data_IF_089846047115
#
_entry.id   IF_089846047115
#
_cell.length_a   1.000
_cell.length_b   1.000
_cell.length_c   1.000
_cell.angle_alpha   90.00
_cell.angle_beta   90.00
_cell.angle_gamma   90.00
#
_symmetry.space_group_name_H-M   'P 1'
#
loop_
_entity.id
_entity.type
_entity.pdbx_description
1 polymer ?
#
# COMPACT_ATOMS: atom_id res chain seq x y z
N UNK A 1 -4.63 -28.97 -10.98
CA UNK A 1 -5.04 -27.59 -10.28
C UNK A 1 -4.05 -26.78 -11.40
N UNK A 2 -4.71 -25.29 -12.19
CA UNK A 2 -3.93 -24.97 -13.04
C UNK A 2 -2.91 -24.42 -12.36
N UNK A 3 -1.47 -24.41 -13.21
CA UNK A 3 -0.30 -23.52 -13.12
C UNK A 3 0.64 -22.79 -13.92
N UNK A 4 1.41 -22.01 -13.42
CA UNK A 4 2.22 -21.06 -14.14
C UNK A 4 1.29 -20.00 -15.11
N UNK A 5 1.39 -19.91 -16.55
CA UNK A 5 0.10 -18.87 -17.25
C UNK A 5 -0.88 -19.72 -17.47
N UNK A 6 -1.37 -20.62 -17.82
CA UNK A 6 -2.74 -21.24 -17.70
C UNK A 6 -3.41 -20.80 -15.90
N UNK A 7 -3.04 -20.76 -14.90
CA UNK A 7 -3.34 -20.11 -13.82
C UNK A 7 -3.82 -18.41 -14.25
N UNK A 8 -2.75 -17.95 -14.61
CA UNK A 8 -2.57 -16.61 -14.67
C UNK A 8 -3.92 -16.02 -15.93
N UNK A 9 -3.95 -17.21 -16.81
CA UNK A 9 -4.78 -16.91 -17.87
C UNK A 9 -6.31 -17.11 -17.45
N UNK A 10 -6.61 -18.17 -16.17
CA UNK A 10 -7.93 -18.21 -16.33
C UNK A 10 -8.22 -17.20 -14.69
N UNK A 11 -7.33 -16.68 -14.33
CA UNK A 11 -8.13 -15.55 -13.48
C UNK A 11 -8.53 -13.93 -14.65
N UNK A 12 -8.30 -14.16 -16.37
CA UNK A 12 -9.22 -13.43 -16.77
C UNK A 12 -10.69 -13.14 -16.98
N UNK A 13 -11.19 -13.99 -16.88
CA UNK A 13 -12.54 -13.90 -16.05
C UNK A 13 -12.97 -13.31 -15.08
N UNK A 14 -12.19 -13.12 -14.55
CA UNK A 14 -12.50 -12.14 -13.29
C UNK A 14 -11.82 -10.55 -13.47
N UNK A 15 -11.04 -10.21 -14.43
CA UNK A 15 -10.59 -9.15 -14.63
C UNK A 15 -11.21 -8.31 -15.37
N UNK A 16 -12.73 -8.59 -15.11
CA UNK A 16 -13.32 -7.25 -16.03
C UNK A 16 -14.34 -6.36 -14.88
N UNK A 17 -14.24 -5.05 -15.26
CA UNK A 17 -14.78 -3.88 -14.44
C UNK A 17 -16.67 -3.77 -14.54
N UNK A 18 -17.19 -3.64 -13.77
CA UNK A 18 -18.65 -3.09 -13.47
C UNK A 18 -18.32 -2.02 -13.40
N UNK A 19 -18.90 -1.09 -14.61
CA UNK A 19 -18.83 0.95 -14.50
C UNK A 19 -20.10 1.15 -13.17
N UNK A 20 -20.92 0.38 -13.29
CA UNK A 20 -21.87 0.96 -12.29
C UNK A 20 -21.31 0.75 -10.65
N UNK A 21 -20.99 -0.55 -10.09
CA UNK A 21 -20.20 -0.86 -9.09
C UNK A 21 -18.66 0.16 -8.86
N UNK A 22 -18.08 0.32 -9.85
CA UNK A 22 -17.10 1.03 -9.31
C UNK A 22 -17.54 2.65 -9.08
N UNK A 23 -18.35 3.34 -10.12
CA UNK A 23 -19.21 4.30 -9.71
C UNK A 23 -19.32 4.74 -7.91
N UNK A 24 -20.18 3.73 -7.47
CA UNK A 24 -21.14 3.57 -6.68
C UNK A 24 -19.54 3.09 -5.54
N UNK A 25 -18.46 2.40 -5.53
CA UNK A 25 -17.61 2.67 -4.87
C UNK A 25 -17.03 4.06 -4.50
N UNK A 26 -16.60 4.78 -5.37
CA UNK A 26 -16.13 5.86 -5.51
C UNK A 26 -17.11 7.19 -5.03
N UNK A 27 -18.21 7.15 -5.32
CA UNK A 27 -19.18 7.99 -5.05
C UNK A 27 -19.57 7.67 -3.47
N UNK A 28 -19.74 6.88 -3.01
CA UNK A 28 -20.36 6.45 -1.51
C UNK A 28 -18.76 6.77 -0.50
N UNK A 29 -17.81 6.60 -1.20
CA UNK A 29 -16.24 6.49 -0.50
C UNK A 29 -15.90 8.18 -0.28
N UNK A 30 -16.37 8.79 -1.45
CA UNK A 30 -15.81 10.12 -1.59
C UNK A 30 -17.47 11.06 -0.21
N UNK A 31 -18.66 10.19 -0.59
CA UNK A 31 -19.61 10.87 0.04
C UNK A 31 -19.99 10.72 1.49
N UNK A 32 -19.05 9.64 1.86
CA UNK A 32 -18.83 8.72 3.27
C UNK A 32 -17.70 9.82 4.05
N UNK A 33 -17.00 10.15 3.06
CA UNK A 33 -15.17 10.98 3.51
C UNK A 33 -15.93 12.52 3.49
N UNK A 34 -16.58 12.66 3.01
CA UNK A 34 -17.70 14.32 3.19
C UNK A 34 -18.17 14.51 4.52
N UNK A 35 -19.11 13.31 4.82
CA UNK A 35 -19.80 13.20 5.89
C UNK A 35 -19.22 13.11 7.06
N UNK A 36 -17.65 12.63 7.48
CA UNK A 36 -16.98 12.26 7.76
C UNK A 36 -16.28 13.46 8.48
N UNK A 37 -15.73 14.65 7.35
CA UNK A 37 -15.50 15.96 7.58
C UNK A 37 -16.38 16.80 8.34
N UNK A 38 -17.43 16.96 7.55
CA UNK A 38 -18.72 17.49 8.12
C UNK A 38 -19.11 17.41 9.37
N UNK A 39 -18.77 15.79 9.97
CA UNK A 39 -19.27 15.76 11.89
C UNK A 39 -18.06 16.53 11.91
N UNK A 40 -16.48 16.08 11.90
CA UNK A 40 -15.56 16.57 12.18
C UNK A 40 -15.99 18.37 12.66
N UNK A 41 -16.06 18.30 11.40
CA UNK A 41 -16.67 20.02 11.86
C UNK A 41 -17.88 20.34 12.70
N UNK A 42 -19.04 19.89 12.86
CA UNK A 42 -20.20 20.02 13.93
C UNK A 42 -19.55 19.75 14.76
N UNK A 43 -18.93 18.95 15.23
CA UNK A 43 -18.41 18.50 16.74
C UNK A 43 -16.88 19.09 17.08
N UNK A 44 -16.72 20.23 16.55
CA UNK A 44 -15.43 20.89 16.61
C UNK A 44 -14.87 21.21 18.00
N UNK A 45 -16.27 21.38 19.01
CA UNK A 45 -15.73 21.89 20.64
C UNK A 45 -15.57 20.59 21.17
N UNK A 46 -16.30 19.26 20.89
CA UNK A 46 -15.78 18.00 21.12
C UNK A 46 -15.28 16.73 21.05
N UNK A 47 -13.62 16.69 20.69
CA UNK A 47 -12.41 16.36 20.78
C UNK A 47 -12.53 14.87 20.55
N UNK A 48 -13.17 14.14 21.45
CA UNK A 48 -13.76 12.73 21.66
C UNK A 48 -14.67 12.35 20.83
N UNK A 49 -14.95 12.93 20.46
CA UNK A 49 -15.73 13.00 19.16
C UNK A 49 -15.34 12.88 18.18
N UNK A 50 -14.31 14.14 17.83
CA UNK A 50 -13.64 13.80 16.66
C UNK A 50 -12.50 12.81 16.70
N UNK A 51 -11.90 12.93 17.51
CA UNK A 51 -11.20 11.56 17.37
C UNK A 51 -11.43 10.24 16.94
N UNK A 52 -12.58 9.25 17.02
CA UNK A 52 -13.27 8.27 16.42
C UNK A 52 -13.38 8.60 14.82
N UNK A 53 -14.11 9.62 14.99
CA UNK A 53 -14.66 10.33 13.45
C UNK A 53 -13.53 10.21 12.44
N UNK A 54 -11.71 10.99 12.79
CA UNK A 54 -10.96 11.05 12.32
C UNK A 54 -10.36 10.00 12.06
N UNK A 55 -10.47 8.40 12.57
CA UNK A 55 -9.96 7.51 12.68
C UNK A 55 -10.51 6.90 11.20
N UNK A 56 -12.16 6.98 11.37
CA UNK A 56 -12.88 6.52 10.44
C UNK A 56 -12.64 7.10 8.89
N UNK A 57 -12.48 8.41 8.67
CA UNK A 57 -12.19 9.45 8.27
C UNK A 57 -10.27 8.75 7.74
N UNK A 58 -9.48 8.69 7.85
CA UNK A 58 -8.08 7.81 7.67
C UNK A 58 -8.48 6.70 7.01
N UNK A 59 -9.20 5.66 7.59
CA UNK A 59 -9.59 4.52 7.12
C UNK A 59 -10.69 4.61 5.54
N UNK A 60 -11.65 5.55 5.52
CA UNK A 60 -11.77 5.96 3.75
C UNK A 60 -10.91 6.81 3.27
N UNK A 61 -10.01 7.07 3.69
CA UNK A 61 -8.44 7.83 2.87
C UNK A 61 -8.05 6.04 2.36
N UNK A 62 -7.56 5.19 2.81
CA UNK A 62 -6.99 4.26 2.68
C UNK A 62 -8.43 3.13 1.21
N UNK A 63 -9.53 3.27 1.88
CA UNK A 63 -10.43 2.40 0.93
C UNK A 63 -10.26 3.79 -0.45
N UNK A 64 -10.18 5.13 -0.78
CA UNK A 64 -10.24 5.62 -1.71
C UNK A 64 -9.44 5.32 -2.29
N UNK A 65 -7.71 5.22 -1.66
CA UNK A 65 -6.48 4.77 -2.45
C UNK A 65 -6.54 4.08 -2.84
N UNK A 66 -6.88 2.61 -2.21
CA UNK A 66 -7.21 1.39 -2.84
C UNK A 66 -7.80 1.13 -4.27
N UNK A 67 -9.16 2.33 -4.30
CA UNK A 67 -10.00 2.63 -5.43
C UNK A 67 -8.99 3.48 -6.35
N UNK A 68 -8.26 4.14 -6.29
CA UNK A 68 -7.68 4.70 -7.01
C UNK A 68 -6.37 4.03 -7.65
N UNK A 69 -5.61 3.46 -6.47
CA UNK A 69 -5.11 2.17 -7.04
C UNK A 69 -5.33 1.11 -8.47
N UNK A 70 -6.68 0.80 -8.21
CA UNK A 70 -7.55 0.19 -9.04
C UNK A 70 -7.30 0.70 -10.59
N UNK A 71 -8.21 2.10 -10.54
CA UNK A 71 -7.92 2.74 -11.72
C UNK A 71 -6.65 2.54 -12.69
N UNK A 72 -5.36 3.16 -11.88
CA UNK A 72 -4.24 3.08 -12.00
C UNK A 72 -3.56 1.94 -12.73
N UNK A 73 -3.95 1.06 -12.11
CA UNK A 73 -3.55 -0.51 -12.94
C UNK A 73 -5.01 -0.60 -14.16
N UNK A 74 -5.96 0.36 -14.56
CA UNK A 74 -6.43 -0.06 -15.41
C UNK A 74 -7.54 -1.60 -14.88
N UNK A 75 -7.98 -1.60 -13.91
CA UNK A 75 -8.56 -2.77 -13.26
C UNK A 75 -10.27 -2.22 -13.01
N UNK A 76 -10.47 -0.64 -12.94
CA UNK A 76 -11.76 -0.27 -13.07
C UNK A 76 -11.65 0.95 -13.97
N UNK A 77 -13.01 1.58 -14.36
CA UNK A 77 -13.23 2.53 -15.12
C UNK A 77 -11.71 2.60 -16.07
N UNK A 78 -11.42 1.49 -16.59
CA UNK A 78 -9.75 2.11 -17.54
C UNK A 78 -10.27 3.16 -18.68
N UNK A 79 -11.68 2.87 -19.68
CA UNK A 79 -11.49 4.02 -20.58
C UNK A 79 -11.92 5.37 -20.28
N UNK A 80 -12.73 5.56 -18.82
CA UNK A 80 -13.41 7.26 -18.18
C UNK A 80 -12.26 8.17 -18.02
N UNK A 81 -12.63 9.14 -18.64
CA UNK A 81 -11.94 10.38 -18.92
C UNK A 81 -12.43 11.30 -17.71
N UNK A 82 -13.45 11.01 -16.79
CA UNK A 82 -14.03 11.52 -15.81
C UNK A 82 -13.04 10.97 -14.69
N UNK A 83 -13.22 9.63 -14.50
CA UNK A 83 -12.43 9.24 -13.10
C UNK A 83 -10.91 9.12 -13.53
N UNK A 84 -10.58 9.12 -14.70
CA UNK A 84 -8.64 9.48 -14.65
C UNK A 84 -8.42 10.57 -13.85
N UNK A 85 -9.43 11.97 -14.34
CA UNK A 85 -9.05 13.60 -13.60
C UNK A 85 -9.34 13.08 -12.09
N UNK A 86 -10.38 12.48 -11.94
CA UNK A 86 -10.88 12.59 -10.38
C UNK A 86 -9.72 12.06 -9.59
N UNK A 87 -8.85 10.31 -10.29
CA UNK A 87 -8.43 10.15 -9.52
C UNK A 87 -7.02 10.32 -9.70
N UNK A 88 -6.61 11.09 -10.52
CA UNK A 88 -4.55 12.08 -10.35
C UNK A 88 -4.82 13.41 -9.25
N UNK A 89 -6.26 13.82 -9.25
CA UNK A 89 -6.88 14.87 -8.22
C UNK A 89 -6.42 14.31 -6.89
N UNK A 90 -7.14 13.02 -6.63
CA UNK A 90 -6.73 12.23 -6.00
C UNK A 90 -5.54 11.63 -4.91
N UNK A 91 -4.64 11.21 -6.49
CA UNK A 91 -3.49 11.09 -6.12
C UNK A 91 -2.61 12.32 -5.66
N UNK A 92 -3.35 13.38 -5.82
CA UNK A 92 -2.49 14.80 -5.69
C UNK A 92 -2.50 15.06 -4.13
N UNK A 93 -4.46 14.85 -4.23
CA UNK A 93 -4.61 14.83 -2.69
C UNK A 93 -4.04 14.21 -1.46
N UNK A 94 -3.90 12.59 -1.83
CA UNK A 94 -3.60 11.75 -0.67
C UNK A 94 -1.74 11.74 -0.58
N UNK A 95 -1.44 12.50 -1.69
CA UNK A 95 0.69 12.67 -1.60
C UNK A 95 1.46 11.66 -2.07
N UNK A 96 0.41 11.00 -3.28
CA UNK A 96 0.35 9.52 -3.97
C UNK A 96 0.74 10.02 -5.86
N UNK A 97 1.27 11.08 -5.70
CA UNK A 97 1.11 11.60 -7.39
C UNK A 97 1.03 10.19 -8.67
N UNK A 98 0.32 10.55 -9.32
CA UNK A 98 -0.04 9.48 -9.80
C UNK A 98 1.43 9.28 -11.01
N UNK A 99 2.29 10.13 -11.34
CA UNK A 99 2.94 9.36 -12.23
C UNK A 99 4.35 8.71 -11.65
N UNK A 100 4.84 9.10 -10.29
CA UNK A 100 5.35 8.39 -9.80
C UNK A 100 4.90 6.97 -9.07
N UNK A 101 3.82 7.51 -8.95
CA UNK A 101 3.14 6.22 -8.21
C UNK A 101 3.06 4.79 -9.47
N UNK A 102 2.32 4.98 -10.46
CA UNK A 102 2.39 4.30 -11.31
C UNK A 102 3.70 3.69 -12.34
N UNK A 103 4.88 4.19 -11.62
CA UNK A 103 6.15 4.22 -12.32
C UNK A 103 6.75 3.13 -11.19
N UNK A 104 6.94 3.57 -9.79
CA UNK A 104 6.74 2.73 -8.90
C UNK A 104 6.70 1.42 -8.75
N UNK A 105 5.29 1.13 -8.91
CA UNK A 105 4.27 0.46 -8.38
C UNK A 105 4.50 -0.89 -9.28
N UNK A 106 4.32 -0.36 -10.81
CA UNK A 106 4.41 -1.05 -12.19
C UNK A 106 5.93 -1.14 -12.29
N UNK A 107 6.58 -1.25 -11.63
CA UNK A 107 8.27 -1.86 -11.10
C UNK A 107 8.13 -2.95 -10.49
N UNK A 108 7.33 -2.63 -9.23
CA UNK A 108 7.07 -3.36 -7.87
C UNK A 108 6.45 -4.79 -8.62
N UNK A 109 5.33 -5.02 -9.41
CA UNK A 109 4.73 -5.55 -10.23
C UNK A 109 5.99 -6.79 -10.95
N UNK A 110 6.44 -6.29 -11.46
CA UNK A 110 7.51 -7.00 -12.20
C UNK A 110 8.82 -7.56 -11.74
N UNK A 111 9.43 -6.74 -10.91
CA UNK A 111 10.08 -7.11 -9.78
C UNK A 111 9.80 -7.58 -8.53
N UNK A 112 9.07 -8.08 -8.05
CA UNK A 112 9.09 -7.71 -6.57
C UNK A 112 9.29 -9.73 -6.03
N UNK A 113 9.97 -9.87 -5.02
CA UNK A 113 10.69 -10.46 -4.36
C UNK A 113 11.49 -11.35 -5.46
N UNK A 114 12.35 -10.90 -6.27
CA UNK A 114 13.57 -11.06 -6.81
C UNK A 114 14.89 -10.37 -5.93
N UNK A 115 15.58 -11.42 -5.43
CA UNK A 115 16.80 -11.25 -5.09
C UNK A 115 17.51 -10.72 -5.60
N UNK A 116 18.78 -9.47 -4.98
CA UNK A 116 19.36 -8.47 -5.65
C UNK A 116 18.59 -7.67 -6.55
N UNK A 117 17.62 -7.73 -6.38
CA UNK A 117 16.68 -6.64 -7.50
C UNK A 117 16.83 -4.68 -7.20
N UNK A 118 16.70 -3.91 -7.69
CA UNK A 118 16.40 -2.60 -6.90
C UNK A 118 14.76 -3.14 -6.21
N UNK A 119 14.86 -2.29 -5.44
CA UNK A 119 13.51 -1.83 -4.39
C UNK A 119 12.66 -1.14 -4.61
N UNK A 120 12.74 -0.30 -6.17
CA UNK A 120 11.83 0.48 -6.11
C UNK A 120 10.65 0.07 -5.99
N UNK A 121 9.57 0.94 -5.18
CA UNK A 121 7.93 0.76 -4.89
C UNK A 121 8.25 -0.71 -3.82
N UNK A 122 9.12 -1.15 -3.09
CA UNK A 122 9.46 -2.05 -2.46
C UNK A 122 10.07 -1.81 -0.73
N UNK A 123 10.34 -2.31 -0.01
CA UNK A 123 11.04 -2.18 0.98
C UNK A 123 12.11 -3.17 1.04
N UNK A 124 13.46 -2.24 1.59
CA UNK A 124 14.33 -3.35 1.01
C UNK A 124 14.53 -4.87 1.52
N UNK A 125 14.90 -5.69 1.22
CA UNK A 125 15.67 -6.61 1.29
C UNK A 125 16.89 -7.38 1.15
N UNK A 126 17.76 -7.67 2.24
CA UNK A 126 19.08 -8.24 2.32
C UNK A 126 18.96 -9.51 2.67
N UNK A 127 19.82 -10.09 2.02
CA UNK A 127 20.35 -11.48 2.23
C UNK A 127 21.16 -11.60 3.53
N UNK A 128 21.44 -12.68 4.26
CA UNK A 128 22.55 -12.70 5.54
C UNK A 128 23.98 -12.21 5.37
N UNK A 129 23.88 -13.50 4.28
CA UNK A 129 25.33 -13.14 3.49
C UNK A 129 25.46 -11.58 2.96
N UNK A 130 24.68 -10.75 2.41
CA UNK A 130 25.02 -9.58 2.07
C UNK A 130 24.96 -8.68 3.15
N UNK A 131 23.73 -8.24 4.06
CA UNK A 131 23.84 -7.66 5.52
C UNK A 131 25.82 -8.10 6.24
N UNK A 132 26.03 -9.35 6.33
CA UNK A 132 27.27 -9.69 6.99
C UNK A 132 28.50 -8.75 6.26
N UNK A 133 28.44 -8.41 4.78
CA UNK A 133 29.66 -7.99 4.07
C UNK A 133 29.35 -6.61 4.02
N UNK A 134 28.04 -6.14 4.09
CA UNK A 134 27.46 -4.86 3.67
C UNK A 134 28.15 -3.73 4.34
N UNK A 135 28.75 -2.53 4.44
CA UNK A 135 29.44 -1.50 5.88
C UNK A 135 28.55 -1.08 6.48
N UNK A 136 28.58 -0.60 8.10
CA UNK A 136 27.91 -0.75 9.38
C UNK A 136 26.83 0.87 8.51
N UNK A 137 27.16 1.69 7.96
CA UNK A 137 26.38 2.88 7.24
C UNK A 137 25.43 2.25 6.19
N UNK A 138 25.78 1.53 5.51
CA UNK A 138 24.88 0.78 4.78
C UNK A 138 23.51 -0.18 5.40
N UNK A 139 24.16 -0.61 6.64
CA UNK A 139 23.42 -1.78 7.49
C UNK A 139 22.58 -0.63 7.97
N UNK A 140 23.09 0.39 8.81
CA UNK A 140 22.02 1.07 9.40
C UNK A 140 21.02 2.12 8.28
N UNK A 141 21.88 2.67 7.38
CA UNK A 141 20.60 2.88 6.30
C UNK A 141 19.20 1.77 5.94
N UNK A 142 19.52 0.88 5.44
CA UNK A 142 19.12 -0.21 5.55
C UNK A 142 17.73 -0.50 6.92
N UNK A 143 18.34 -0.91 8.14
CA UNK A 143 17.45 -0.91 8.97
C UNK A 143 16.31 -0.04 9.47
N UNK A 144 17.00 1.03 9.29
CA UNK A 144 16.02 2.51 9.24
C UNK A 144 14.83 2.50 8.49
N UNK A 145 15.24 2.01 7.11
CA UNK A 145 14.38 2.13 6.01
C UNK A 145 13.30 1.10 6.60
N UNK A 146 13.59 -0.19 7.26
CA UNK A 146 12.74 -0.93 7.49
C UNK A 146 12.29 -0.74 9.24
N UNK A 147 12.27 0.24 10.00
CA UNK A 147 12.47 0.36 11.09
C UNK A 147 10.93 0.63 11.48
N UNK A 148 10.00 -0.16 12.90
CA UNK A 148 8.66 -0.09 13.04
C UNK A 148 7.92 1.84 12.92
N UNK A 149 8.93 2.76 13.52
CA UNK A 149 9.07 4.14 13.66
C UNK A 149 9.02 4.66 12.51
N UNK A 150 9.93 4.33 11.34
CA UNK A 150 9.86 4.58 9.86
C UNK A 150 8.17 4.55 9.08
N UNK A 151 8.06 2.86 9.15
CA UNK A 151 6.72 2.55 8.86
C UNK A 151 5.34 3.21 9.35
N UNK A 152 5.51 3.75 10.58
CA UNK A 152 4.57 4.14 11.45
C UNK A 152 4.64 6.02 10.86
N UNK A 153 5.52 6.35 10.90
CA UNK A 153 5.72 8.00 10.80
C UNK A 153 5.48 7.64 8.85
N UNK A 154 4.81 6.64 8.17
CA UNK A 154 4.79 6.71 6.49
C UNK A 154 4.47 7.61 5.67
N UNK A 155 3.40 8.92 6.70
CA UNK A 155 3.12 9.70 6.53
C UNK A 155 4.37 10.81 5.36
N UNK A 156 5.10 11.27 6.57
CA UNK A 156 6.12 11.69 6.26
C UNK A 156 7.31 10.97 5.37
N UNK A 157 7.59 9.69 5.88
CA UNK A 157 8.81 8.57 5.27
C UNK A 157 8.83 8.45 4.21
N UNK A 158 7.42 7.69 3.93
CA UNK A 158 7.29 7.03 2.66
C UNK A 158 6.28 7.98 2.10
N UNK A 159 5.63 8.87 1.80
CA UNK A 159 4.33 9.68 1.44
C UNK A 159 5.01 11.01 0.85
N UNK A 160 5.86 11.72 1.86
CA UNK A 160 5.82 12.95 1.83
C UNK A 160 7.37 13.08 0.82
N UNK A 161 8.27 12.42 1.86
CA UNK A 161 9.47 12.02 1.48
C UNK A 161 9.91 11.32 0.42
N UNK A 162 9.60 10.21 0.14
CA UNK A 162 9.76 9.14 -0.87
C UNK A 162 8.73 9.40 -1.84
N UNK A 163 7.27 9.62 -2.00
CA UNK A 163 6.44 9.82 -3.06
C UNK A 163 6.61 11.15 -3.24
N UNK A 164 7.17 12.05 -2.74
CA UNK A 164 6.92 13.96 -3.47
C UNK A 164 8.27 14.34 -3.19
N UNK A 165 9.01 14.58 -2.11
CA UNK A 165 9.96 15.11 -1.96
C UNK A 165 11.28 14.59 -2.93
N UNK A 166 11.71 13.26 -3.22
CA UNK A 166 12.76 12.77 -3.61
C UNK A 166 12.50 13.14 -4.89
N UNK A 167 11.59 12.25 -5.24
CA UNK A 167 11.32 11.96 -7.02
C UNK A 167 11.29 13.64 -7.54
N UNK A 168 10.45 14.55 -6.84
CA UNK A 168 10.32 15.79 -7.31
C UNK A 168 12.41 15.91 -7.56
N UNK A 169 13.25 16.49 -6.31
CA UNK A 169 14.52 16.51 -6.33
C UNK A 169 15.45 15.89 -7.39
N UNK A 170 15.17 14.34 -7.30
CA UNK A 170 15.67 13.80 -8.77
C UNK A 170 15.25 14.26 -10.26
N UNK A 171 13.74 14.52 -10.32
CA UNK A 171 13.95 15.34 -11.78
C UNK A 171 12.50 15.97 -11.76
N UNK A 172 12.42 17.23 -11.63
CA UNK A 172 11.50 18.04 -11.44
C UNK A 172 10.32 18.37 -12.63
N UNK A 173 10.72 18.11 -14.17
CA UNK A 173 10.40 18.05 -15.51
C UNK A 173 9.43 16.57 -15.28
N UNK A 174 10.03 15.61 -14.98
CA UNK A 174 9.25 14.49 -15.08
C UNK A 174 7.94 14.58 -13.85
N UNK A 175 8.61 14.42 -12.63
CA UNK A 175 7.62 14.51 -11.16
C UNK A 175 7.37 15.76 -11.03
N UNK A 176 6.85 16.50 -11.97
CA UNK A 176 6.12 17.75 -11.52
C UNK A 176 4.96 17.75 -11.04
N UNK A 177 3.88 16.88 -10.68
CA UNK A 177 3.13 16.42 -9.99
C UNK A 177 3.15 16.29 -8.40
N UNK A 178 4.65 15.22 -8.34
CA UNK A 178 5.36 15.61 -6.94
C UNK A 178 4.84 17.20 -6.03
N UNK A 179 5.64 18.21 -6.89
CA UNK A 179 5.69 19.65 -6.63
C UNK A 179 4.20 19.96 -6.32
N UNK A 180 3.03 19.86 -7.35
CA UNK A 180 1.88 20.32 -7.32
C UNK A 180 1.34 19.59 -5.58
N UNK A 181 1.55 18.26 -5.46
CA UNK A 181 1.41 17.35 -4.16
C UNK A 181 1.64 18.23 -3.13
N UNK A 182 3.42 18.43 -3.23
CA UNK A 182 3.42 19.77 -1.61
C UNK A 182 2.99 20.57 -1.75
N UNK A 183 2.73 21.52 -2.61
CA UNK A 183 1.97 22.85 -3.05
C UNK A 183 0.82 22.85 -2.47
N UNK A 184 -0.30 21.93 -2.90
CA UNK A 184 -1.66 21.78 -2.85
C UNK A 184 -1.40 21.74 -1.47
N UNK A 185 -0.81 20.36 -0.87
CA UNK A 185 -0.96 19.82 0.50
C UNK A 185 -0.35 21.11 1.75
N UNK A 186 0.27 22.08 1.50
CA UNK A 186 0.84 22.94 2.32
C UNK A 186 -0.01 24.19 2.55
N UNK A 187 -1.11 24.66 1.03
CA UNK A 187 -1.59 25.55 1.16
C UNK A 187 -3.09 25.02 1.59
N UNK A 188 -3.65 23.34 1.84
CA UNK A 188 -4.70 23.33 2.31
C UNK A 188 -4.47 23.31 3.81
N UNK A 189 -3.54 22.67 4.44
CA UNK A 189 -2.82 23.01 6.03
C UNK A 189 -2.63 24.57 6.25
N UNK A 190 -2.32 25.67 5.14
CA UNK A 190 -2.50 26.78 5.63
C UNK A 190 -3.75 27.20 5.53
N UNK A 191 -4.81 27.16 4.55
CA UNK A 191 -6.22 27.44 4.47
C UNK A 191 -7.03 27.36 5.65
N UNK A 192 -7.10 25.78 6.22
CA UNK A 192 -7.29 25.54 7.06
C UNK A 192 -7.26 25.55 8.34
N UNK A 193 -6.12 26.00 8.71
CA UNK A 193 -5.16 26.32 10.12
C UNK A 193 -6.21 27.75 10.20
N UNK A 194 -5.74 28.79 8.91
CA UNK A 194 -5.91 30.29 9.50
C UNK A 194 -7.42 30.24 9.34
N UNK A 195 -8.38 29.55 8.51
CA UNK A 195 -9.83 29.74 8.45
C UNK A 195 -10.97 29.02 9.83
N UNK A 196 -10.29 28.03 9.87
CA UNK A 196 -10.99 26.78 10.98
C UNK A 196 -10.06 26.58 12.08
N UNK A 197 -8.71 27.32 12.29
CA UNK A 197 -8.17 26.88 13.44
C UNK A 197 -7.31 25.60 13.49
N UNK A 198 -6.46 25.58 14.12
CA UNK A 198 -5.49 24.30 14.07
C UNK A 198 -5.82 22.98 14.62
N UNK A 199 -6.95 23.06 15.11
CA UNK A 199 -7.87 21.61 15.90
C UNK A 199 -8.18 21.52 14.56
N UNK A 200 -9.11 22.11 13.49
CA UNK A 200 -9.44 21.56 12.77
C UNK A 200 -8.47 20.44 11.71
N UNK A 201 -7.52 21.64 11.45
CA UNK A 201 -6.28 21.02 11.10
C UNK A 201 -5.49 19.59 11.51
N UNK A 202 -5.74 19.44 12.47
CA UNK A 202 -5.49 18.33 13.08
C UNK A 202 -6.48 17.16 12.82
N UNK A 203 -7.66 17.57 13.46
CA UNK A 203 -8.52 16.55 13.37
C UNK A 203 -8.88 15.98 11.63
N UNK A 204 -9.24 17.14 11.10
CA UNK A 204 -10.05 16.70 9.73
C UNK A 204 -8.64 16.37 8.85
N UNK A 205 -7.62 16.76 8.87
CA UNK A 205 -5.95 16.65 8.00
C UNK A 205 -5.32 15.54 8.78
N UNK A 206 -4.52 16.34 9.87
CA UNK A 206 -3.41 15.44 10.06
C UNK A 206 -3.51 14.06 10.80
N UNK A 207 -4.28 14.33 11.15
CA UNK A 207 -4.81 12.42 11.95
C UNK A 207 -4.57 11.91 10.88
N UNK A 208 -6.43 11.91 9.96
CA UNK A 208 -6.87 10.93 8.99
C UNK A 208 -5.83 10.44 8.13
N UNK A 209 -4.57 11.72 7.27
CA UNK A 209 -3.83 11.28 6.79
C UNK A 209 -2.24 10.67 7.08
N UNK A 210 -2.18 10.54 8.46
CA UNK A 210 -1.35 10.08 9.63
C UNK A 210 -2.10 8.56 9.45
N UNK A 211 -3.08 8.53 9.77
CA UNK A 211 -3.58 6.72 9.90
C UNK A 211 -3.45 6.00 8.46
N UNK A 212 -4.02 6.98 7.57
CA UNK A 212 -4.11 6.49 6.04
C UNK A 212 -2.56 5.91 5.51
N UNK A 213 -1.61 7.28 5.61
CA UNK A 213 -0.70 7.07 5.51
C UNK A 213 0.61 5.84 6.36
N UNK A 214 0.18 5.24 7.68
CA UNK A 214 0.90 4.72 8.85
C UNK A 214 0.16 3.13 7.98
N UNK A 215 -0.98 3.04 7.74
CA UNK A 215 -1.66 1.67 7.27
C UNK A 215 -1.62 1.78 5.92
N UNK A 216 -1.23 2.23 4.91
CA UNK A 216 -0.52 1.81 3.57
C UNK A 216 0.60 1.50 3.45
N UNK A 217 1.66 2.37 4.31
CA UNK A 217 3.03 1.67 4.59
C UNK A 217 3.15 0.46 5.10
N UNK A 218 2.25 0.33 6.29
CA UNK A 218 2.28 -1.71 6.94
C UNK A 218 1.88 -2.18 6.07
N UNK A 219 0.54 -1.66 5.21
CA UNK A 219 0.32 -3.33 4.52
C UNK A 219 1.22 -3.23 3.14
N UNK A 220 1.80 -2.26 2.90
CA UNK A 220 2.93 -2.35 1.77
C UNK A 220 4.45 -3.15 1.86
N UNK A 221 4.49 -3.32 3.29
CA UNK A 221 5.36 -4.06 4.39
C UNK A 221 5.03 -5.33 4.28
N UNK A 222 4.11 -5.30 5.03
CA UNK A 222 3.43 -6.48 5.60
C UNK A 222 2.60 -7.35 4.91
N UNK A 223 2.39 -7.12 3.28
CA UNK A 223 2.11 -8.26 2.34
C UNK A 223 3.38 -9.11 1.45
N UNK A 224 4.67 -7.99 1.95
CA UNK A 224 5.96 -8.85 1.40
C UNK A 224 6.76 -9.05 2.73
N UNK A 225 6.23 -9.26 3.80
CA UNK A 225 7.31 -9.18 4.67
C UNK A 225 7.06 -9.80 5.84
N UNK A 226 6.39 -10.71 5.28
CA UNK A 226 5.87 -12.10 6.39
C UNK A 226 6.55 -13.29 6.73
N UNK A 227 6.35 -14.23 7.60
CA UNK A 227 7.19 -15.27 8.46
C UNK A 227 7.49 -16.39 7.23
N UNK A 228 6.06 -16.54 6.51
CA UNK A 228 6.16 -17.50 5.14
C UNK A 228 6.37 -16.87 4.14
N UNK A 229 6.83 -16.00 3.90
CA UNK A 229 7.25 -14.73 2.73
C UNK A 229 8.72 -16.21 1.83
N UNK A 230 8.45 -16.05 0.99
CA UNK A 230 9.52 -16.44 0.26
C UNK A 230 10.09 -15.91 -1.34
N UNK A 231 11.96 -15.74 -0.92
CA UNK A 231 12.19 -14.46 -1.94
C UNK A 231 13.26 -15.83 -2.90
N UNK A 232 12.99 -15.15 -3.87
CA UNK A 232 13.80 -16.28 -4.83
C UNK A 232 15.18 -15.19 -6.19
N UNK A 233 16.07 -15.92 -6.18
CA UNK A 233 17.21 -15.41 -7.33
C UNK A 233 16.41 -16.00 -8.78
N UNK A 234 17.14 -15.32 -9.33
CA UNK A 234 16.32 -14.72 -10.91
C UNK A 234 16.11 -15.62 -11.84
N UNK A 235 17.31 -17.15 -11.34
CA UNK A 235 16.71 -18.20 -12.22
C UNK A 235 16.21 -19.52 -11.89
N UNK A 236 15.48 -18.78 -10.81
CA UNK A 236 14.33 -19.66 -10.01
C UNK A 236 12.94 -18.61 -10.06
N UNK A 237 13.05 -17.22 -10.45
CA UNK A 237 11.67 -16.67 -10.14
C UNK A 237 10.82 -16.53 -11.19
N UNK A 238 9.50 -17.01 -11.02
CA UNK A 238 8.50 -16.52 -11.83
C UNK A 238 7.25 -16.09 -11.42
N UNK A 239 6.83 -15.52 -12.49
CA UNK A 239 5.48 -14.23 -11.50
C UNK A 239 3.95 -14.57 -11.17
N UNK A 240 4.13 -16.19 -11.19
CA UNK A 240 3.13 -16.66 -10.02
C UNK A 240 4.08 -17.10 -9.05
N UNK A 241 5.13 -17.83 -9.10
CA UNK A 241 5.78 -17.92 -7.59
C UNK A 241 5.61 -16.75 -6.82
N UNK A 242 6.06 -15.80 -7.31
CA UNK A 242 5.89 -14.13 -6.72
C UNK A 242 4.99 -13.69 -6.28
N UNK A 243 4.00 -14.32 -7.27
CA UNK A 243 2.33 -13.88 -6.71
C UNK A 243 2.08 -14.44 -5.32
N UNK A 244 2.00 -15.88 -5.57
CA UNK A 244 1.45 -17.04 -4.50
C UNK A 244 2.71 -17.40 -3.58
N UNK A 245 3.43 -17.30 -3.59
CA UNK A 245 4.35 -17.77 -2.57
C UNK A 245 5.30 -16.29 -1.77
N UNK A 246 5.18 -15.01 -2.38
CA UNK A 246 5.74 -14.08 -1.80
C UNK A 246 5.05 -13.06 -1.73
N UNK A 247 3.88 -13.14 -1.48
CA UNK A 247 2.34 -11.73 -1.56
C UNK A 247 1.73 -13.01 -0.25
N UNK A 248 1.61 -11.76 0.65
CA UNK A 248 0.26 -12.64 1.26
C UNK A 248 -1.23 -12.28 1.27
N UNK A 249 -1.76 -13.78 1.58
CA UNK A 249 -3.53 -12.98 1.95
C UNK A 249 -3.39 -13.07 3.35
N UNK A 250 -3.44 -11.34 3.49
CA UNK A 250 -4.09 -10.47 4.74
C UNK A 250 -5.26 -10.65 5.02
N UNK A 251 -5.34 -11.69 6.10
CA UNK A 251 -6.44 -11.61 7.09
C UNK A 251 -7.17 -10.87 7.00
N UNK A 252 -8.75 -10.24 7.02
CA UNK A 252 -8.97 -9.16 7.86
C UNK A 252 -10.40 -9.53 7.71
N UNK A 253 -10.72 -8.84 8.65
CA UNK A 253 -12.79 -9.23 8.96
C UNK A 253 -13.24 -8.02 7.75
N UNK A 254 -14.67 -8.47 7.83
CA UNK A 254 -15.57 -7.75 7.07
C UNK A 254 -15.57 -5.86 6.75
N UNK A 255 -15.30 -5.58 7.83
CA UNK A 255 -15.30 -4.68 8.31
C UNK A 255 -14.37 -3.28 7.57
N UNK A 256 -12.81 -4.21 7.88
CA UNK A 256 -11.35 -3.86 7.27
C UNK A 256 -11.26 -4.45 5.87
N UNK A 257 -12.15 -5.65 5.03
CA UNK A 257 -12.32 -6.16 3.94
C UNK A 257 -12.81 -4.77 3.06
N UNK A 258 -13.64 -4.01 3.71
CA UNK A 258 -14.22 -3.09 3.07
C UNK A 258 -13.45 -1.73 2.91
N UNK A 259 -12.90 -1.34 4.55
CA UNK A 259 -12.05 -0.17 4.34
C UNK A 259 -10.57 0.14 3.99
N UNK A 260 -10.26 -1.63 3.50
CA UNK A 260 -9.14 -1.56 2.33
C UNK A 260 -9.39 -2.02 1.24
N UNK A 261 -10.69 -2.14 1.20
CA UNK A 261 -11.14 -2.31 -0.78
C UNK A 261 -10.95 -3.56 -0.99
N UNK A 262 -10.39 -4.95 0.05
CA UNK A 262 -10.16 -6.07 -0.08
C UNK A 262 -8.73 -6.27 -0.55
N UNK A 263 -7.81 -5.85 -0.47
CA UNK A 263 -6.16 -5.59 -0.75
C UNK A 263 -5.51 -6.63 0.12
N UNK A 264 -6.43 -7.00 0.72
CA UNK A 264 -5.57 -8.56 1.65
C UNK A 264 -5.75 -9.28 0.59
N UNK A 265 -6.10 -9.58 -0.41
CA UNK A 265 -6.47 -10.76 -1.35
C UNK A 265 -5.15 -10.36 -2.21
N UNK A 266 -3.90 -9.85 -1.33
CA UNK A 266 -3.05 -9.22 -2.18
C UNK A 266 -2.25 -9.83 -3.59
N UNK A 267 -1.80 -11.47 -2.81
CA UNK A 267 -1.76 -12.56 -3.77
C UNK A 267 -2.70 -12.75 -4.75
N UNK A 268 -3.78 -12.74 -4.94
CA UNK A 268 -4.18 -12.69 -6.11
C UNK A 268 -4.30 -11.14 -6.86
N UNK A 269 -4.45 -10.15 -6.48
CA UNK A 269 -3.74 -8.68 -6.90
C UNK A 269 -2.34 -8.75 -7.89
N UNK A 270 -1.33 -9.28 -7.47
CA UNK A 270 -0.22 -9.90 -7.89
C UNK A 270 -0.19 -10.51 -8.99
N UNK A 271 -0.98 -11.20 -9.07
CA UNK A 271 -1.56 -12.09 -10.07
C UNK A 271 -1.75 -11.67 -11.34
N UNK A 272 -2.93 -10.98 -10.91
CA UNK A 272 -3.22 -10.63 -12.10
C UNK A 272 -4.16 -8.91 -11.21
N UNK A 273 -3.15 -8.21 -11.27
CA UNK A 273 -3.26 -6.85 -10.98
C UNK A 273 -4.65 -5.80 -11.88
N UNK A 274 -4.88 -6.79 -12.65
CA UNK A 274 -6.42 -5.72 -13.81
C UNK A 274 -7.92 -6.11 -13.66
N UNK A 275 -8.08 -7.61 -11.71
CA UNK A 275 -9.16 -7.81 -11.47
C UNK A 275 -9.16 -6.49 -10.48
N UNK A 276 -10.99 -6.04 -10.70
CA UNK A 276 -11.12 -4.79 -9.66
C UNK A 276 -11.21 -5.75 -8.15
N UNK A 277 -11.21 -4.81 -7.21
CA UNK A 277 -10.73 -4.86 -5.93
C UNK A 277 -11.75 -5.57 -5.46
N UNK A 278 -13.23 -5.40 -5.92
CA UNK A 278 -14.66 -5.69 -5.83
C UNK A 278 -14.53 -7.46 -5.86
N UNK A 279 -14.53 -7.69 -6.58
CA UNK A 279 -13.91 -9.44 -7.59
C UNK A 279 -12.73 -10.02 -6.68
N UNK A 280 -11.72 -9.39 -6.35
CA UNK A 280 -10.94 -10.40 -5.50
C UNK A 280 -11.58 -11.75 -5.16
N UNK A 281 -12.41 -11.19 -3.89
CA UNK A 281 -12.98 -12.21 -3.24
C UNK A 281 -13.87 -13.23 -4.28
N UNK A 282 -14.60 -13.22 -5.33
CA UNK A 282 -15.41 -13.82 -6.01
C UNK A 282 -14.22 -15.10 -6.83
N UNK A 283 -12.61 -14.28 -7.29
CA UNK A 283 -12.06 -15.18 -7.88
C UNK A 283 -11.40 -16.28 -6.60
N UNK A 284 -11.41 -15.60 -5.46
CA UNK A 284 -10.55 -16.28 -4.53
C UNK A 284 -11.93 -17.56 -4.37
N UNK A 285 -12.81 -17.67 -3.78
CA UNK A 285 -13.89 -18.69 -3.92
C UNK A 285 -13.76 -19.43 -4.92
N UNK A 286 -14.07 -19.24 -6.31
CA UNK A 286 -13.91 -20.15 -7.38
C UNK A 286 -12.68 -20.51 -7.65
N UNK A 287 -11.61 -20.63 -7.50
CA UNK A 287 -10.41 -20.81 -7.67
C UNK A 287 -9.59 -21.10 -6.91
N UNK A 288 -9.73 -23.03 -6.64
CA UNK A 288 -9.28 -23.59 -5.42
C UNK A 288 -7.62 -23.05 -5.00
N UNK A 289 -7.01 -22.84 -6.56
CA UNK A 289 -5.50 -22.60 -6.80
C UNK A 289 -5.22 -21.27 -5.95
N UNK A 290 -6.23 -20.57 -6.15
CA UNK A 290 -5.66 -18.98 -4.80
C UNK A 290 -6.16 -19.32 -3.32
N UNK A 291 -6.47 -20.39 -3.32
CA UNK A 291 -6.69 -20.84 -2.01
C UNK A 291 -5.14 -21.69 -1.34
N UNK A 292 -4.61 -21.55 -1.71
CA UNK A 292 -2.60 -22.32 -1.90
C UNK A 292 -2.09 -20.93 -1.69
N UNK A 293 -2.38 -20.24 -0.29
CA UNK A 293 -1.51 -19.15 -0.28
C UNK A 293 -1.12 -19.33 1.28
N UNK A 294 -0.02 -17.75 1.38
CA UNK A 294 0.61 -18.05 2.80
C UNK A 294 -0.05 -16.56 3.04
N UNK A 295 -0.36 -16.49 4.58
CA UNK A 295 -1.10 -15.59 5.26
C UNK A 295 -0.66 -14.68 6.45
N UNK A 296 -0.66 -13.22 6.50
CA UNK A 296 -0.32 -12.68 7.17
C UNK A 296 -2.21 -12.40 8.13
N UNK A 297 -2.13 -11.22 9.06
CA UNK A 297 -3.39 -10.65 9.28
C UNK A 297 -3.23 -9.00 9.90
N UNK A 298 -3.79 -8.44 10.48
CA UNK A 298 -3.67 -7.08 11.23
C UNK A 298 -3.80 -7.43 13.03
N UNK A 299 -3.40 -8.53 13.17
CA UNK A 299 -4.21 -8.71 14.73
C UNK A 299 -2.38 -8.10 15.40
N UNK A 300 -2.44 -7.71 16.51
CA UNK A 300 -1.37 -7.09 17.01
C UNK A 300 -0.07 -7.69 17.42
N UNK A 301 -0.39 -9.26 17.51
CA UNK A 301 1.12 -10.24 17.65
C UNK A 301 1.51 -10.33 16.20
N UNK A 302 0.74 -10.38 15.31
CA UNK A 302 0.85 -11.13 13.84
C UNK A 302 2.06 -9.20 13.36
N UNK A 303 1.25 -8.22 13.45
CA UNK A 303 1.95 -6.85 13.14
C UNK A 303 3.23 -6.60 13.61
N UNK A 304 3.48 -6.84 14.64
CA UNK A 304 4.53 -7.13 15.78
C UNK A 304 5.77 -8.19 15.28
N UNK A 305 4.92 -9.24 14.53
CA UNK A 305 5.74 -10.47 14.32
C UNK A 305 6.35 -10.25 13.03
N UNK A 306 5.39 -9.67 11.79
CA UNK A 306 5.75 -9.13 10.53
C UNK A 306 7.10 -8.15 11.01
N UNK A 307 7.03 -7.25 11.76
CA UNK A 307 7.83 -5.70 12.24
C UNK A 307 9.28 -6.58 12.93
N UNK A 308 9.17 -7.59 13.44
CA UNK A 308 10.74 -8.41 13.80
C UNK A 308 11.64 -8.60 13.00
N UNK A 309 10.86 -8.87 11.48
CA UNK A 309 11.60 -9.77 10.56
C UNK A 309 12.42 -8.69 9.90
N UNK A 310 13.58 -9.00 9.80
CA UNK A 310 14.59 -8.00 9.40
C UNK A 310 15.52 -8.28 7.83
N UNK A 311 15.97 -9.88 7.89
CA UNK A 311 17.15 -10.53 7.08
C UNK A 311 16.51 -11.37 6.23
N UNK A 312 16.84 -11.91 5.15
CA UNK A 312 16.88 -13.29 4.60
C UNK A 312 17.39 -14.01 4.76
N UNK A 313 17.05 -15.13 5.00
CA UNK A 313 18.28 -16.37 5.08
C UNK A 313 18.15 -17.59 4.09
N UNK A 314 19.17 -17.36 3.32
CA UNK A 314 19.05 -18.38 1.72
C UNK A 314 19.06 -19.56 2.30
N UNK A 315 19.83 -20.16 3.39
CA UNK A 315 19.92 -21.44 3.11
C UNK A 315 18.72 -22.47 3.74
N UNK A 316 18.02 -21.42 4.97
CA UNK A 316 16.99 -21.93 5.42
C UNK A 316 15.90 -21.65 5.15
N UNK A 317 15.71 -20.17 3.69
CA UNK A 317 14.32 -20.01 2.93
C UNK A 317 13.34 -19.18 4.07
N UNK A 318 13.81 -18.48 4.92
CA UNK A 318 13.00 -17.96 5.99
C UNK A 318 13.87 -16.05 6.17
N UNK A 319 12.82 -15.58 6.31
CA UNK A 319 13.00 -14.10 6.77
C UNK A 319 13.19 -14.42 8.23
N UNK A 320 14.20 -13.85 8.67
CA UNK A 320 14.63 -13.75 10.18
C UNK A 320 15.08 -12.28 11.01
N UNK A 321 14.65 -12.46 12.17
CA UNK A 321 15.06 -11.22 13.31
C UNK A 321 16.14 -11.15 12.96
N UNK A 322 16.55 -9.69 13.11
CA UNK A 322 18.42 -9.35 13.12
C UNK A 322 19.02 -10.21 14.00
N UNK A 323 18.83 -10.66 15.63
CA UNK A 323 19.16 -11.23 16.32
C UNK A 323 19.41 -12.93 16.08
N UNK A 324 18.82 -13.43 15.33
CA UNK A 324 19.00 -14.80 14.79
C UNK A 324 19.79 -15.04 13.52
N UNK A 325 19.64 -13.92 12.57
CA UNK A 325 20.41 -13.89 11.67
C UNK A 325 21.94 -13.60 11.62
N UNK A 326 22.29 -12.73 13.06
CA UNK A 326 23.51 -12.85 13.35
C UNK A 326 24.20 -13.82 14.24
N UNK A 327 23.49 -14.44 14.49
CA UNK A 327 23.88 -16.19 15.50
C UNK A 327 24.85 -17.48 14.75
N UNK A 328 23.93 -17.52 13.48
CA UNK A 328 23.74 -18.20 12.56
C UNK A 328 25.33 -17.29 12.00
#
# INVERSE_FOLDING_TARGET
MRTGKDLILATREFAQDNTAKSWTAIVSTALLMLAATCAILFFANWWFLQLPISLLLGLLMVRMFVIYHDHQQHAILPRSKLAKVIMRAWGIFAMTPSCIWQHSHNHHHNHNSKLRSTHIGSYPVMTTERYKNSSQQERKKYLMMRHPVTILLGYFTVFILGMCIVPMLENLKANKDSLLALIFHALLYAIVTVTLGWQMAFFALFLPFFIASALGSYLFYAQHNFPLVIFREKEGWSYECAALDSSSYCKMGPFMNYMTGNIGYHHIHHLNAKIPFYRLPEAYAKMPELQTHRTTSLSPQEVLRCLSLKVWDVEQQKLLPLKEALAN
#
